data_IF_039865442029
#
_entry.id   IF_039865442029
#
_cell.length_a   1.000
_cell.length_b   1.000
_cell.length_c   1.000
_cell.angle_alpha   90.00
_cell.angle_beta   90.00
_cell.angle_gamma   90.00
#
_symmetry.space_group_name_H-M   'P 1'
#
loop_
_entity.id
_entity.type
_entity.pdbx_description
1 polymer ?
#
# COMPACT_ATOMS: atom_id res chain seq x y z
N UNK A 1 9.32 -12.13 -27.37
CA UNK A 1 8.82 -12.88 -25.56
C UNK A 1 8.23 -11.63 -25.16
N UNK A 2 8.78 -9.92 -24.78
CA UNK A 2 8.64 -9.07 -23.88
C UNK A 2 7.18 -8.35 -25.00
N UNK A 3 6.44 -8.62 -25.75
CA UNK A 3 5.20 -8.05 -26.64
C UNK A 3 3.79 -8.91 -26.26
N UNK A 4 4.59 -10.20 -25.80
CA UNK A 4 3.07 -11.20 -25.53
C UNK A 4 2.20 -10.60 -24.65
N UNK A 5 2.95 -10.50 -23.52
CA UNK A 5 2.19 -10.58 -22.00
C UNK A 5 1.95 -9.16 -21.81
N UNK A 6 2.02 -8.10 -22.67
CA UNK A 6 1.48 -6.97 -23.08
C UNK A 6 0.23 -7.03 -23.39
N UNK A 7 -0.15 -7.92 -24.84
CA UNK A 7 -0.86 -7.54 -25.60
C UNK A 7 -1.97 -8.86 -24.97
N UNK A 8 -1.44 -9.33 -24.06
CA UNK A 8 -2.47 -10.37 -23.41
C UNK A 8 -3.48 -9.50 -23.06
N UNK A 9 -2.41 -8.52 -21.79
CA UNK A 9 -3.44 -7.67 -20.80
C UNK A 9 -3.73 -6.47 -22.02
N UNK A 10 -3.65 -6.30 -22.69
CA UNK A 10 -4.70 -5.23 -23.74
C UNK A 10 -5.98 -6.35 -24.63
N UNK A 11 -5.74 -7.59 -24.49
CA UNK A 11 -7.23 -8.03 -24.71
C UNK A 11 -7.82 -8.30 -23.61
N UNK A 12 -7.68 -8.54 -22.65
CA UNK A 12 -8.40 -8.75 -21.09
C UNK A 12 -8.74 -7.66 -20.83
N UNK A 13 -7.90 -6.39 -20.94
CA UNK A 13 -8.81 -4.94 -20.69
C UNK A 13 -9.84 -4.62 -21.41
N UNK A 14 -9.82 -5.01 -23.12
CA UNK A 14 -10.94 -4.87 -23.98
C UNK A 14 -12.09 -5.21 -23.73
N UNK A 15 -12.22 -6.23 -22.82
CA UNK A 15 -13.58 -7.20 -22.34
C UNK A 15 -14.32 -6.29 -21.55
N UNK A 16 -15.78 -6.39 -21.50
CA UNK A 16 -16.81 -5.58 -20.37
C UNK A 16 -16.20 -6.53 -18.90
N UNK A 17 -16.22 -5.23 -17.73
CA UNK A 17 -16.00 -5.69 -16.79
C UNK A 17 -17.03 -7.00 -15.94
N UNK A 18 -18.35 -6.84 -16.65
CA UNK A 18 -19.27 -8.15 -16.23
C UNK A 18 -18.54 -9.33 -16.50
N UNK A 19 -18.27 -9.72 -17.86
CA UNK A 19 -17.28 -10.86 -17.95
C UNK A 19 -15.90 -10.98 -17.63
N UNK A 20 -15.22 -9.65 -16.87
CA UNK A 20 -14.14 -9.77 -16.65
C UNK A 20 -13.79 -9.84 -15.00
N UNK A 21 -15.57 -10.54 -14.29
CA UNK A 21 -15.72 -10.51 -13.44
C UNK A 21 -16.16 -12.02 -13.43
N UNK A 22 -16.78 -12.48 -13.94
CA UNK A 22 -17.06 -14.07 -14.64
C UNK A 22 -15.80 -14.92 -14.43
N UNK A 23 -14.69 -14.23 -15.20
CA UNK A 23 -12.86 -14.24 -15.41
C UNK A 23 -12.15 -14.78 -13.61
N UNK A 24 -12.38 -13.70 -13.01
CA UNK A 24 -12.46 -13.45 -11.69
C UNK A 24 -12.82 -14.54 -10.72
N UNK A 25 -13.71 -14.69 -10.59
CA UNK A 25 -14.21 -15.78 -10.06
C UNK A 25 -13.57 -17.60 -10.17
N UNK A 26 -13.39 -17.83 -11.54
CA UNK A 26 -12.83 -18.92 -12.51
C UNK A 26 -11.12 -18.80 -11.47
N UNK A 27 -10.67 -17.88 -12.32
CA UNK A 27 -8.82 -17.15 -11.50
C UNK A 27 -9.45 -17.66 -9.48
N UNK A 28 -10.27 -16.87 -8.95
CA UNK A 28 -9.95 -17.09 -7.08
C UNK A 28 -9.88 -18.71 -7.08
N UNK A 29 -11.39 -19.45 -7.50
CA UNK A 29 -11.03 -20.83 -7.45
C UNK A 29 -9.83 -21.50 -7.70
N UNK A 30 -8.99 -21.17 -9.07
CA UNK A 30 -7.89 -21.78 -9.58
C UNK A 30 -6.60 -21.49 -8.89
N UNK A 31 -6.68 -20.09 -7.65
CA UNK A 31 -5.60 -19.55 -7.22
C UNK A 31 -5.70 -20.49 -6.06
N UNK A 32 -7.17 -20.09 -5.21
CA UNK A 32 -7.08 -20.76 -3.57
C UNK A 32 -7.22 -21.98 -3.83
N UNK A 33 -7.78 -22.81 -4.77
CA UNK A 33 -8.70 -24.53 -4.55
C UNK A 33 -7.51 -25.32 -4.81
N UNK A 34 -6.83 -24.77 -6.83
CA UNK A 34 -6.45 -25.68 -7.35
C UNK A 34 -5.07 -25.12 -7.44
N UNK A 35 -4.46 -24.40 -7.56
CA UNK A 35 -2.92 -23.89 -7.40
C UNK A 35 -2.58 -23.85 -6.10
N UNK A 36 -3.39 -23.50 -5.01
CA UNK A 36 -3.07 -23.59 -3.84
C UNK A 36 -1.57 -22.14 -3.54
N UNK A 37 -2.07 -21.12 -4.20
CA UNK A 37 -1.29 -20.10 -4.46
C UNK A 37 -1.19 -19.39 -3.08
N UNK A 38 -0.30 -19.42 -2.11
CA UNK A 38 0.23 -19.05 -0.95
C UNK A 38 -0.98 -19.23 -0.28
N UNK A 39 -1.60 -20.25 -0.26
CA UNK A 39 -2.47 -20.29 1.04
C UNK A 39 -2.06 -20.24 2.29
N UNK A 40 -1.31 -20.93 2.99
CA UNK A 40 -0.09 -21.19 4.07
C UNK A 40 0.08 -20.26 4.31
N UNK A 41 0.69 -19.17 3.45
CA UNK A 41 1.35 -17.88 4.09
C UNK A 41 0.15 -16.68 4.21
N UNK A 42 -1.48 -17.10 3.66
CA UNK A 42 -2.19 -16.22 3.94
C UNK A 42 -2.85 -16.82 5.09
N UNK A 43 -3.07 -18.25 5.67
CA UNK A 43 -3.90 -18.16 7.20
C UNK A 43 -2.73 -17.99 7.88
N UNK A 44 -1.48 -18.32 7.45
CA UNK A 44 -0.28 -18.04 8.80
C UNK A 44 -0.46 -16.43 9.36
N UNK A 45 -0.94 -15.33 7.99
CA UNK A 45 -0.54 -14.24 7.79
C UNK A 45 -2.13 -14.09 8.98
N UNK A 46 -3.39 -14.21 8.51
CA UNK A 46 -4.41 -14.38 9.17
C UNK A 46 -4.87 -14.39 10.59
N UNK A 47 -4.03 -15.57 11.03
CA UNK A 47 -3.62 -16.39 12.44
C UNK A 47 -3.07 -15.50 13.09
N UNK A 48 -1.97 -14.57 12.56
CA UNK A 48 -1.17 -14.20 13.91
C UNK A 48 -1.77 -12.64 13.65
N UNK A 49 -2.74 -12.37 12.52
CA UNK A 49 -3.21 -11.11 12.91
C UNK A 49 -4.23 -11.09 13.60
N UNK A 50 -5.27 -11.74 13.28
CA UNK A 50 -6.42 -11.64 14.34
C UNK A 50 -6.46 -13.49 15.03
N UNK A 51 -5.65 -13.57 16.27
CA UNK A 51 -5.30 -14.63 17.10
C UNK A 51 -6.54 -15.20 17.69
N UNK A 52 -7.65 -14.18 17.97
CA UNK A 52 -8.82 -14.70 18.73
C UNK A 52 -10.21 -15.21 17.81
N UNK A 53 -10.21 -14.92 16.89
CA UNK A 53 -11.22 -15.60 15.95
C UNK A 53 -11.47 -17.23 15.26
N UNK A 54 -12.62 -17.43 15.28
CA UNK A 54 -13.03 -19.40 15.02
C UNK A 54 -11.97 -19.62 13.67
N UNK A 55 -11.98 -21.09 13.28
CA UNK A 55 -11.68 -21.62 12.51
C UNK A 55 -12.86 -21.11 10.90
N UNK A 56 -13.81 -20.71 11.33
CA UNK A 56 -14.64 -20.66 9.91
C UNK A 56 -14.48 -19.08 9.64
N UNK A 57 -14.41 -18.35 10.78
CA UNK A 57 -14.12 -16.77 10.26
C UNK A 57 -12.75 -17.01 9.30
N UNK A 58 -11.29 -17.39 9.66
CA UNK A 58 -10.62 -17.38 9.01
C UNK A 58 -10.55 -17.90 7.36
N UNK A 59 -11.54 -19.67 8.02
CA UNK A 59 -11.68 -20.19 6.11
C UNK A 59 -12.69 -18.86 5.33
N UNK A 60 -13.72 -18.39 5.79
CA UNK A 60 -14.69 -17.26 5.19
C UNK A 60 -13.75 -15.83 4.42
N UNK A 61 -12.75 -15.59 5.60
CA UNK A 61 -11.75 -14.04 5.23
C UNK A 61 -10.91 -14.89 4.49
N UNK A 62 -10.46 -15.78 4.17
CA UNK A 62 -9.25 -16.32 3.41
C UNK A 62 -9.94 -16.49 1.98
N UNK A 63 -11.33 -17.08 2.00
CA UNK A 63 -11.79 -17.47 0.43
C UNK A 63 -12.82 -15.95 0.29
N UNK A 64 -12.87 -15.05 0.56
CA UNK A 64 -13.68 -13.45 0.66
C UNK A 64 -12.16 -12.40 -0.16
N UNK A 65 -11.00 -13.20 0.61
CA UNK A 65 -9.60 -12.39 0.18
C UNK A 65 -9.23 -13.24 -1.48
N UNK A 66 -9.17 -14.11 -1.34
CA UNK A 66 -9.16 -14.49 -2.94
C UNK A 66 -10.30 -14.66 -4.22
N UNK A 67 -11.36 -13.84 -3.76
CA UNK A 67 -12.25 -13.24 -4.82
C UNK A 67 -11.72 -11.72 -4.85
N UNK A 68 -12.01 -11.25 -3.87
CA UNK A 68 -11.44 -9.87 -3.90
C UNK A 68 -9.94 -9.43 -4.66
N UNK A 69 -9.37 -10.46 -4.15
CA UNK A 69 -8.22 -10.24 -4.72
C UNK A 69 -8.23 -10.49 -6.66
N UNK A 70 -8.84 -11.69 -6.67
CA UNK A 70 -8.82 -12.03 -8.42
C UNK A 70 -9.69 -10.76 -9.14
N UNK A 71 -10.80 -9.78 -8.21
CA UNK A 71 -11.08 -8.80 -8.79
C UNK A 71 -10.44 -7.50 -8.98
N UNK A 72 -9.84 -7.44 -8.00
CA UNK A 72 -8.69 -6.31 -8.21
C UNK A 72 -7.65 -6.12 -9.15
N UNK A 73 -8.12 -7.70 -9.60
CA UNK A 73 -6.51 -8.36 -10.75
C UNK A 73 -7.10 -7.61 -11.90
N UNK A 74 -8.26 -8.14 -12.11
CA UNK A 74 -9.30 -7.49 -13.30
C UNK A 74 -9.49 -5.81 -13.54
N UNK A 75 -9.89 -5.69 -12.35
CA UNK A 75 -9.88 -4.16 -12.02
C UNK A 75 -9.07 -3.47 -12.90
N UNK A 76 -7.45 -3.57 -11.96
CA UNK A 76 -6.25 -2.99 -12.93
C UNK A 76 -6.19 -3.29 -14.12
N UNK A 77 -6.74 -4.55 -14.67
CA UNK A 77 -6.39 -4.54 -16.59
C UNK A 77 -7.24 -3.55 -16.69
N UNK A 78 -8.62 -3.78 -16.36
CA UNK A 78 -9.76 -2.96 -16.71
C UNK A 78 -9.22 -1.31 -16.97
N UNK A 79 -9.00 -0.81 -15.83
CA UNK A 79 -8.30 0.43 -15.46
C UNK A 79 -7.32 1.39 -17.15
N UNK A 80 -6.90 0.33 -17.47
CA UNK A 80 -6.37 0.83 -18.52
C UNK A 80 -7.06 1.61 -19.50
N UNK A 81 -8.48 1.06 -20.02
CA UNK A 81 -9.17 1.74 -20.86
C UNK A 81 -10.37 2.32 -20.38
N UNK A 82 -10.74 2.07 -18.69
CA UNK A 82 -11.48 3.06 -17.98
C UNK A 82 -11.56 4.46 -17.72
N UNK A 83 -12.76 4.95 -18.97
CA UNK A 83 -12.73 6.73 -19.14
C UNK A 83 -12.88 7.29 -17.68
N UNK A 84 -12.78 8.62 -17.73
CA UNK A 84 -12.30 9.22 -16.36
C UNK A 84 -13.56 9.54 -15.39
N UNK A 85 -14.44 9.81 -16.43
CA UNK A 85 -16.00 9.68 -15.77
C UNK A 85 -16.26 8.18 -14.90
N UNK A 86 -16.05 7.04 -15.45
CA UNK A 86 -16.76 5.90 -14.80
C UNK A 86 -15.32 5.95 -13.42
N UNK A 87 -14.30 6.08 -13.83
CA UNK A 87 -13.19 6.05 -12.57
C UNK A 87 -14.22 6.16 -11.47
N UNK A 88 -14.26 8.07 -11.38
CA UNK A 88 -14.75 8.73 -10.72
C UNK A 88 -16.27 8.22 -9.79
N UNK A 89 -16.64 7.91 -10.92
CA UNK A 89 -18.23 7.17 -10.07
C UNK A 89 -17.63 5.72 -9.52
N UNK A 90 -16.80 5.32 -9.80
CA UNK A 90 -16.49 3.85 -9.40
C UNK A 90 -15.60 3.98 -7.80
N UNK A 91 -14.60 5.20 -8.15
CA UNK A 91 -13.97 5.43 -6.76
C UNK A 91 -13.80 7.34 -6.23
N UNK A 92 -14.93 7.07 -5.90
CA UNK A 92 -15.83 7.93 -5.04
C UNK A 92 -14.23 8.63 -4.07
N UNK A 93 -14.49 9.67 -3.59
CA UNK A 93 -13.69 10.29 -2.23
C UNK A 93 -14.21 11.07 -1.80
N UNK A 94 -13.85 11.56 -0.36
CA UNK A 94 -13.93 12.74 0.29
C UNK A 94 -12.81 12.87 1.36
N UNK A 95 -12.70 14.54 1.58
CA UNK A 95 -11.50 15.01 2.66
C UNK A 95 -10.32 15.40 1.72
N UNK A 96 -10.05 15.39 0.51
CA UNK A 96 -9.16 15.79 -0.77
C UNK A 96 -9.03 17.10 -0.71
N UNK A 97 -9.76 17.83 -0.38
CA UNK A 97 -9.65 19.59 -0.19
C UNK A 97 -8.10 19.93 0.13
N UNK A 98 -7.11 19.51 1.28
CA UNK A 98 -5.79 19.69 1.39
C UNK A 98 -4.67 19.70 -0.28
N UNK A 99 -5.68 18.64 -1.28
CA UNK A 99 -4.56 18.16 -2.70
C UNK A 99 -5.25 18.92 -3.37
N UNK A 100 -6.39 19.66 -3.36
CA UNK A 100 -7.32 20.28 -4.55
C UNK A 100 -6.94 21.69 -4.05
N UNK A 101 -6.73 22.62 -5.04
CA UNK A 101 -6.39 24.16 -5.13
C UNK A 101 -7.82 24.89 -6.06
N UNK A 102 -8.23 25.89 -5.56
CA UNK A 102 -9.27 26.49 -6.43
C UNK A 102 -8.39 27.04 -7.61
N UNK A 103 -9.23 26.98 -8.80
CA UNK A 103 -8.68 28.11 -10.21
C UNK A 103 -8.24 28.94 -9.98
N UNK A 104 -7.00 29.31 -10.05
CA UNK A 104 -5.93 30.22 -10.67
C UNK A 104 -5.11 30.25 -9.07
N UNK A 105 -5.08 29.25 -8.35
CA UNK A 105 -4.24 29.19 -7.44
C UNK A 105 -2.93 28.04 -7.32
N UNK A 106 -2.20 28.42 -6.46
CA UNK A 106 -1.08 27.67 -6.65
C UNK A 106 -1.70 26.11 -6.43
N UNK A 107 -0.98 25.14 -7.35
CA UNK A 107 -1.15 23.89 -6.92
C UNK A 107 -0.74 23.54 -5.25
N UNK A 108 -1.69 22.46 -4.46
CA UNK A 108 -0.72 22.42 -3.35
C UNK A 108 0.00 20.81 -3.62
N UNK A 109 1.13 20.77 -2.65
CA UNK A 109 1.94 19.42 -2.65
C UNK A 109 1.43 18.94 -1.50
N UNK A 110 1.94 17.57 -1.40
CA UNK A 110 1.99 16.46 -0.25
C UNK A 110 2.12 15.10 -0.68
N UNK A 111 2.63 14.22 0.67
CA UNK A 111 2.82 13.01 0.24
C UNK A 111 1.64 12.14 0.68
N UNK A 112 1.07 11.22 -0.51
CA UNK A 112 -0.16 10.35 -0.27
C UNK A 112 0.32 9.23 0.06
N UNK A 113 0.36 8.53 1.58
CA UNK A 113 0.20 7.41 1.80
C UNK A 113 -0.92 6.34 2.13
N UNK A 114 -0.75 4.54 1.51
CA UNK A 114 -1.73 3.96 1.35
C UNK A 114 -1.44 2.24 1.66
N UNK A 115 -1.74 1.65 1.51
CA UNK A 115 -1.47 0.02 1.55
C UNK A 115 -2.09 -0.53 0.45
N UNK A 116 -1.87 -1.73 0.29
CA UNK A 116 -2.00 -2.50 -1.00
C UNK A 116 -3.38 -3.16 -0.20
N UNK A 117 -4.33 -2.53 -0.19
CA UNK A 117 -5.49 -3.00 0.26
C UNK A 117 -6.86 -2.35 -0.91
N UNK A 118 -8.02 -3.12 -0.87
CA UNK A 118 -8.85 -3.04 -2.00
C UNK A 118 -8.38 -2.53 -3.56
N UNK A 119 -8.91 -1.65 -4.48
CA UNK A 119 -8.30 -1.38 -5.38
C UNK A 119 -7.10 -0.44 -5.37
N UNK A 120 -5.84 -0.22 -5.02
CA UNK A 120 -4.99 0.93 -4.97
C UNK A 120 -4.87 0.97 -6.51
N UNK A 121 -4.56 0.56 -7.22
CA UNK A 121 -4.55 0.37 -9.00
C UNK A 121 -5.09 2.03 -9.53
N UNK A 122 -6.52 1.99 -8.76
CA UNK A 122 -7.84 3.08 -9.39
C UNK A 122 -7.28 4.11 -8.42
N UNK A 123 -7.29 3.87 -7.27
CA UNK A 123 -6.44 4.56 -6.19
C UNK A 123 -5.45 6.09 -6.79
N UNK A 124 -4.65 5.21 -7.55
CA UNK A 124 -3.70 5.78 -8.12
C UNK A 124 -3.84 7.15 -9.17
N UNK A 125 -5.24 6.26 -9.91
CA UNK A 125 -5.28 6.72 -11.12
C UNK A 125 -6.74 8.01 -10.73
N UNK A 126 -7.09 7.94 -10.01
CA UNK A 126 -8.27 8.77 -9.07
C UNK A 126 -7.39 9.61 -8.64
N UNK A 127 -6.42 9.49 -7.15
CA UNK A 127 -5.48 10.29 -7.40
C UNK A 127 -5.05 11.53 -8.08
N UNK A 128 -4.76 10.86 -9.65
CA UNK A 128 -3.73 11.48 -10.46
C UNK A 128 -4.96 12.81 -11.11
N UNK A 129 -6.18 12.15 -11.21
CA UNK A 129 -7.48 13.01 -11.72
C UNK A 129 -8.02 13.91 -10.36
N UNK A 130 -7.77 13.50 -9.35
CA UNK A 130 -8.21 14.46 -7.99
C UNK A 130 -6.87 15.55 -8.05
N UNK A 131 -6.09 15.27 -7.62
CA UNK A 131 -5.33 16.39 -7.34
C UNK A 131 -4.90 17.41 -8.27
N UNK A 132 -4.66 18.90 -7.66
CA UNK A 132 -4.41 19.80 -8.41
C UNK A 132 -2.73 19.82 -9.06
N UNK A 133 -1.64 19.54 -7.89
CA UNK A 133 -0.42 18.82 -8.30
C UNK A 133 -0.55 18.05 -8.90
N UNK A 134 0.88 17.88 -9.65
CA UNK A 134 1.29 17.07 -11.01
C UNK A 134 1.16 15.28 -9.54
N UNK A 135 1.02 14.42 -9.59
CA UNK A 135 1.16 13.07 -9.34
C UNK A 135 2.17 12.60 -9.41
N UNK A 136 3.56 11.89 -8.90
CA UNK A 136 4.60 11.39 -8.32
C UNK A 136 3.89 9.70 -7.79
N UNK A 137 3.89 8.68 -8.69
CA UNK A 137 3.75 6.90 -8.66
C UNK A 137 5.24 6.59 -8.17
N UNK A 138 5.54 6.26 -6.87
CA UNK A 138 6.60 5.64 -6.67
C UNK A 138 6.29 4.23 -6.30
N UNK A 139 7.03 3.57 -7.59
CA UNK A 139 7.00 1.60 -7.85
C UNK A 139 7.90 1.02 -7.60
N UNK A 140 7.93 0.31 -7.82
CA UNK A 140 9.13 -0.97 -7.95
C UNK A 140 8.50 -1.54 -9.73
N UNK A 141 9.83 -1.83 -10.31
CA UNK A 141 10.04 -2.32 -11.65
C UNK A 141 9.42 -3.87 -11.26
N UNK A 142 8.08 -4.20 -12.49
CA UNK A 142 7.91 -5.86 -12.62
C UNK A 142 9.02 -6.24 -13.06
N UNK A 143 9.11 -7.24 -12.76
CA UNK A 143 9.91 -8.58 -13.42
C UNK A 143 9.53 -8.76 -15.75
N UNK A 144 8.50 -9.63 -15.67
CA UNK A 144 7.85 -9.23 -16.81
C UNK A 144 7.71 -7.74 -17.30
N UNK A 145 8.97 -7.63 -18.47
CA UNK A 145 9.01 -5.89 -19.23
C UNK A 145 7.14 -6.08 -19.80
N UNK A 146 6.59 -7.00 -20.49
CA UNK A 146 5.23 -6.76 -21.11
C UNK A 146 4.06 -6.28 -19.93
N UNK A 147 4.39 -7.05 -18.58
CA UNK A 147 3.12 -6.34 -17.90
C UNK A 147 3.80 -5.24 -16.98
N UNK A 148 4.88 -4.91 -17.10
CA UNK A 148 5.50 -3.27 -16.37
C UNK A 148 5.71 -2.39 -17.29
N UNK A 149 5.41 -2.42 -18.17
CA UNK A 149 4.92 -1.57 -19.55
C UNK A 149 3.54 -1.40 -19.54
N UNK A 150 2.80 -2.48 -19.01
CA UNK A 150 1.34 -2.23 -19.40
C UNK A 150 0.65 -0.94 -18.13
N UNK A 151 1.50 -1.83 -16.91
CA UNK A 151 1.15 -0.96 -15.54
C UNK A 151 1.38 -0.03 -15.60
N UNK A 152 2.66 0.40 -16.34
CA UNK A 152 3.03 2.44 -16.53
C UNK A 152 1.76 2.89 -17.35
N UNK A 153 1.79 2.71 -18.48
CA UNK A 153 0.73 3.11 -19.19
C UNK A 153 -0.68 3.25 -18.60
N UNK A 154 -1.36 2.19 -17.40
CA UNK A 154 -1.99 2.43 -16.78
C UNK A 154 -2.44 3.41 -15.73
N UNK A 155 -1.44 3.35 -15.22
CA UNK A 155 -0.73 4.04 -14.05
C UNK A 155 -0.54 5.47 -14.26
N UNK A 156 -0.13 5.97 -15.38
CA UNK A 156 0.57 7.14 -16.06
C UNK A 156 -0.93 7.75 -16.71
N UNK A 157 -1.96 7.07 -17.09
CA UNK A 157 -2.96 7.33 -18.32
C UNK A 157 -3.48 8.94 -17.84
N UNK A 158 -3.77 9.20 -16.69
CA UNK A 158 -4.29 10.53 -16.26
C UNK A 158 -2.34 11.19 -15.55
N UNK A 159 -1.69 11.25 -16.30
CA UNK A 159 -0.83 12.52 -15.81
C UNK A 159 0.14 12.12 -14.96
N UNK A 160 -0.32 10.66 -14.32
CA UNK A 160 0.58 10.08 -13.06
C UNK A 160 2.10 10.28 -13.83
N UNK A 161 3.15 10.69 -12.77
CA UNK A 161 4.59 10.53 -13.57
C UNK A 161 5.26 9.31 -12.50
N UNK A 162 5.45 8.33 -13.18
CA UNK A 162 6.02 6.93 -12.38
C UNK A 162 7.38 6.65 -12.11
N UNK A 163 7.90 7.01 -10.57
CA UNK A 163 9.20 7.31 -10.31
C UNK A 163 9.72 5.91 -9.70
N UNK A 164 10.64 5.19 -9.85
CA UNK A 164 10.88 4.22 -9.30
C UNK A 164 11.79 4.22 -7.67
N UNK A 165 11.41 3.48 -6.58
CA UNK A 165 11.75 3.80 -5.43
C UNK A 165 13.40 4.08 -5.49
N UNK A 166 13.92 3.38 -5.96
CA UNK A 166 15.80 3.84 -6.04
C UNK A 166 16.16 5.29 -6.80
N UNK A 167 14.99 5.89 -7.52
CA UNK A 167 14.97 6.66 -8.01
C UNK A 167 14.48 8.15 -7.67
N UNK A 168 13.51 7.90 -6.48
CA UNK A 168 12.57 8.43 -5.99
C UNK A 168 13.42 10.17 -5.43
N UNK A 169 14.24 9.87 -4.48
CA UNK A 169 14.70 10.83 -3.68
C UNK A 169 15.54 12.34 -4.87
N UNK A 170 16.13 11.20 -5.76
CA UNK A 170 17.29 12.20 -7.21
C UNK A 170 15.72 13.21 -7.76
N UNK A 171 14.59 12.45 -8.16
CA UNK A 171 13.46 12.89 -8.71
C UNK A 171 12.90 14.04 -7.79
N UNK A 172 12.81 13.97 -6.56
CA UNK A 172 11.93 15.05 -5.62
C UNK A 172 13.08 16.66 -5.34
N UNK A 173 14.45 16.10 -5.26
CA UNK A 173 15.72 17.25 -5.44
C UNK A 173 15.44 17.72 -7.15
N UNK A 174 15.39 16.83 -7.70
CA UNK A 174 15.19 17.83 -9.34
C UNK A 174 14.01 18.52 -9.32
N UNK A 175 12.97 17.74 -9.32
CA UNK A 175 11.53 18.80 -9.39
C UNK A 175 11.48 19.87 -8.14
N UNK A 176 12.52 19.98 -6.86
CA UNK A 176 11.84 21.25 -5.33
C UNK A 176 11.50 22.36 -5.80
N UNK A 177 11.20 22.84 -7.06
CA UNK A 177 10.78 24.04 -7.06
C UNK A 177 9.22 24.02 -7.53
N UNK A 178 8.89 22.45 -7.94
CA UNK A 178 7.59 22.34 -8.54
C UNK A 178 6.72 21.76 -7.87
N UNK A 179 5.62 22.32 -6.95
CA UNK A 179 4.58 21.40 -6.27
C UNK A 179 4.35 20.51 -6.46
N UNK A 180 3.98 18.88 -5.78
CA UNK A 180 3.79 17.65 -6.32
C UNK A 180 3.17 16.85 -5.20
N UNK A 181 2.31 15.99 -5.92
CA UNK A 181 2.39 15.01 -4.86
C UNK A 181 2.58 13.76 -4.89
N UNK A 182 3.43 13.30 -3.99
CA UNK A 182 4.04 11.82 -3.98
C UNK A 182 2.94 10.89 -3.58
N UNK A 183 3.12 9.74 -4.16
CA UNK A 183 2.12 8.97 -3.48
C UNK A 183 2.54 7.06 -3.56
N UNK A 184 2.92 6.66 -2.46
CA UNK A 184 3.65 5.36 -2.23
C UNK A 184 2.56 4.55 -0.96
N UNK A 185 2.70 3.49 -1.39
CA UNK A 185 2.41 2.16 -0.59
C UNK A 185 3.76 1.48 0.31
N UNK A 186 3.69 1.76 1.47
CA UNK A 186 4.28 1.65 2.45
C UNK A 186 4.46 0.50 3.27
N UNK A 187 3.17 -0.53 3.21
CA UNK A 187 3.33 -1.51 4.01
C UNK A 187 3.83 -2.76 3.78
N UNK A 188 4.68 -2.63 2.62
CA UNK A 188 5.48 -4.06 2.09
C UNK A 188 6.86 -4.03 3.36
N UNK A 189 7.33 -5.50 3.69
CA UNK A 189 8.48 -5.47 4.30
C UNK A 189 10.07 -5.22 3.51
N UNK A 190 10.57 -4.24 4.45
CA UNK A 190 12.15 -3.27 3.70
C UNK A 190 12.57 -4.27 3.19
N UNK A 191 13.74 -3.83 2.55
CA UNK A 191 14.76 -4.27 2.06
C UNK A 191 15.90 -4.21 3.30
N UNK A 192 16.85 -5.17 2.99
CA UNK A 192 18.18 -5.71 4.28
C UNK A 192 18.74 -3.98 4.36
N UNK A 193 19.21 -3.48 3.11
CA UNK A 193 19.54 -1.68 3.42
C UNK A 193 18.80 -0.92 3.90
N UNK A 194 17.45 -0.88 3.76
CA UNK A 194 16.68 0.39 4.27
C UNK A 194 16.33 0.86 5.66
N UNK A 195 16.81 1.82 5.84
CA UNK A 195 16.33 2.04 7.67
C UNK A 195 15.05 1.43 7.82
N UNK A 196 15.23 1.61 8.76
CA UNK A 196 13.82 0.82 9.31
C UNK A 196 12.92 1.36 10.80
N UNK A 197 11.74 0.90 11.11
CA UNK A 197 11.48 1.28 12.42
C UNK A 197 10.77 0.33 12.51
N UNK A 198 10.70 -0.52 14.13
CA UNK A 198 10.06 -1.22 14.41
C UNK A 198 8.92 -1.03 15.42
N UNK A 199 7.81 -1.57 15.27
CA UNK A 199 6.70 -1.02 15.71
C UNK A 199 5.59 -2.37 16.09
N UNK A 200 4.77 -2.10 17.13
CA UNK A 200 3.55 -3.04 16.76
C UNK A 200 2.66 -2.78 15.87
N UNK A 201 2.54 -4.29 14.60
CA UNK A 201 1.12 -3.96 13.36
C UNK A 201 0.70 -5.42 13.32
N UNK A 202 -0.52 -5.66 13.73
CA UNK A 202 -1.34 -6.70 13.60
C UNK A 202 -1.12 -7.58 14.54
N UNK A 203 -0.93 -7.42 15.72
CA UNK A 203 -0.26 -8.39 16.69
C UNK A 203 0.79 -8.97 16.64
N UNK A 204 2.05 -8.19 15.97
CA UNK A 204 3.21 -8.62 15.49
C UNK A 204 4.51 -7.71 15.33
N UNK A 205 5.16 -7.66 15.91
CA UNK A 205 6.20 -6.83 16.08
C UNK A 205 6.78 -7.04 14.68
N UNK A 206 6.94 -5.85 13.75
CA UNK A 206 7.26 -5.59 12.34
C UNK A 206 7.85 -4.51 12.24
N UNK A 207 8.89 -4.49 11.38
CA UNK A 207 9.50 -3.66 10.57
C UNK A 207 9.20 -2.87 9.52
N UNK A 208 9.03 -1.11 9.17
CA UNK A 208 8.46 -0.69 8.27
C UNK A 208 10.01 0.19 7.85
N UNK A 209 9.96 0.64 6.60
CA UNK A 209 10.95 1.15 6.25
C UNK A 209 10.60 2.66 6.70
N UNK A 210 11.68 3.43 6.77
CA UNK A 210 11.66 5.15 6.72
C UNK A 210 11.65 5.85 5.80
N UNK A 211 11.16 5.39 4.74
CA UNK A 211 11.53 6.15 3.51
C UNK A 211 10.37 7.62 3.41
N UNK A 212 9.05 7.22 3.47
CA UNK A 212 7.72 7.92 3.76
C UNK A 212 8.22 9.25 4.43
N UNK A 213 8.72 8.76 6.06
CA UNK A 213 9.33 10.16 6.92
C UNK A 213 10.27 10.87 6.40
N UNK A 214 11.75 10.31 5.92
CA UNK A 214 12.40 11.13 5.41
C UNK A 214 12.38 12.09 4.35
N UNK A 215 11.22 11.64 3.12
CA UNK A 215 10.67 12.40 2.03
C UNK A 215 10.39 13.54 3.31
N UNK A 216 9.23 13.13 3.88
CA UNK A 216 8.41 14.36 4.59
C UNK A 216 9.36 15.18 4.87
N UNK A 217 10.42 14.36 5.82
CA UNK A 217 11.41 15.80 6.34
C UNK A 217 12.08 16.86 4.57
N UNK A 218 12.21 15.89 3.98
CA UNK A 218 13.31 16.53 3.07
C UNK A 218 12.18 17.55 2.02
N UNK A 219 11.09 17.01 1.90
CA UNK A 219 10.26 18.10 1.14
C UNK A 219 9.74 19.25 1.60
N UNK A 220 9.27 18.71 3.20
CA UNK A 220 8.57 19.82 4.00
C UNK A 220 7.14 19.68 3.17
N UNK A 221 6.59 18.42 2.67
CA UNK A 221 5.21 18.52 2.59
C UNK A 221 4.27 17.71 3.54
N UNK A 222 2.94 18.28 3.50
CA UNK A 222 1.86 17.40 4.56
C UNK A 222 2.24 16.18 3.98
N UNK A 223 1.97 15.23 4.93
CA UNK A 223 1.44 13.90 4.67
C UNK A 223 0.18 13.61 5.25
N UNK A 224 -0.44 12.91 4.23
CA UNK A 224 -1.82 12.26 4.00
C UNK A 224 -1.67 10.92 4.17
N UNK A 225 -2.79 10.32 4.21
CA UNK A 225 -3.34 8.57 4.00
C UNK A 225 -4.76 8.63 3.69
N UNK A 226 -4.51 7.83 2.09
CA UNK A 226 -5.42 7.64 1.60
C UNK A 226 -6.26 6.44 1.76
N UNK A 227 -7.06 5.85 3.21
CA UNK A 227 -7.91 4.55 3.00
C UNK A 227 -9.08 4.64 2.12
N UNK A 228 -9.23 3.78 1.61
CA UNK A 228 -9.71 2.72 0.78
C UNK A 228 -10.82 1.99 1.51
N UNK A 229 -11.93 2.10 1.33
CA UNK A 229 -13.42 0.99 0.76
C UNK A 229 -13.61 0.86 0.12
N UNK A 230 -14.37 -0.91 0.06
CA UNK A 230 -14.62 -1.05 -0.58
C UNK A 230 -16.46 -1.53 -0.40
N UNK A 231 -17.24 -0.75 -1.77
CA UNK A 231 -18.91 -0.57 -1.04
C UNK A 231 -19.10 -1.77 -1.33
N UNK A 232 -18.89 -2.41 -2.96
CA UNK A 232 -19.10 -3.67 -3.64
C UNK A 232 -18.35 -3.75 -4.69
N UNK A 233 -18.73 -4.54 -4.88
CA UNK A 233 -17.92 -5.22 -6.65
C UNK A 233 -17.84 -4.09 -7.79
N UNK A 234 -15.74 -3.60 -8.04
CA UNK A 234 -16.00 -2.57 -8.43
C UNK A 234 -16.34 -1.11 -8.32
N UNK A 235 -16.97 -1.34 -6.84
CA UNK A 235 -16.94 0.34 -6.05
C UNK A 235 -16.66 0.84 -5.15
N UNK A 236 -15.81 1.29 -5.13
CA UNK A 236 -14.90 1.99 -4.04
C UNK A 236 -14.88 3.19 -3.32
N UNK A 237 -14.42 3.58 -1.71
CA UNK A 237 -14.06 5.12 -1.50
C UNK A 237 -12.85 4.98 -0.86
N UNK A 238 -12.41 6.42 -1.51
CA UNK A 238 -11.46 6.38 -1.11
C UNK A 238 -11.39 8.18 0.10
N UNK A 239 -10.90 8.03 1.61
CA UNK A 239 -11.24 9.04 2.16
C UNK A 239 -9.86 9.41 2.60
N UNK A 240 -9.16 10.73 2.92
CA UNK A 240 -8.02 11.21 3.20
C UNK A 240 -7.72 11.51 4.29
N UNK A 241 -7.31 11.16 5.04
CA UNK A 241 -7.04 11.96 6.29
C UNK A 241 -5.38 12.30 6.86
N UNK A 242 -5.16 13.29 7.72
CA UNK A 242 -4.09 13.78 7.87
C UNK A 242 -3.50 12.75 9.01
N UNK A 243 -1.78 12.56 8.10
CA UNK A 243 -1.15 12.58 9.32
C UNK A 243 -0.07 13.09 9.95
N UNK A 244 0.02 14.29 9.31
CA UNK A 244 0.96 15.30 9.42
C UNK A 244 0.85 16.31 8.87
N UNK A 245 0.32 17.47 9.21
CA UNK A 245 0.21 18.80 8.25
C UNK A 245 1.82 19.46 8.31
N UNK A 246 2.19 19.76 8.97
CA UNK A 246 3.80 19.89 9.16
C UNK A 246 4.82 19.12 9.92
N UNK A 247 5.62 18.64 8.86
CA UNK A 247 6.51 17.68 9.19
C UNK A 247 7.22 17.63 10.44
N UNK A 248 7.91 18.89 10.24
CA UNK A 248 9.27 19.53 10.79
C UNK A 248 8.50 19.59 12.48
N UNK A 249 7.39 19.16 13.01
CA UNK A 249 6.63 19.26 14.03
C UNK A 249 6.41 17.73 15.03
N UNK A 250 6.88 16.65 14.08
CA UNK A 250 6.83 15.65 14.40
C UNK A 250 8.02 14.57 13.89
N UNK A 251 8.65 13.77 15.28
CA UNK A 251 10.01 12.84 14.54
C UNK A 251 9.46 11.71 13.33
N UNK A 252 10.05 11.34 12.95
CA UNK A 252 10.39 10.36 11.35
C UNK A 252 9.33 9.28 12.10
N UNK A 253 10.10 8.90 13.47
CA UNK A 253 9.51 7.49 14.15
C UNK A 253 7.97 8.06 14.26
N UNK A 254 7.38 8.71 15.27
CA UNK A 254 5.95 9.14 15.31
C UNK A 254 5.41 9.11 13.81
N UNK A 255 5.77 9.95 13.13
CA UNK A 255 5.00 9.61 11.68
C UNK A 255 4.57 8.53 11.22
N UNK A 256 6.09 7.67 10.93
CA UNK A 256 5.37 6.36 10.82
C UNK A 256 4.59 5.27 11.68
N UNK A 257 4.42 5.65 13.18
CA UNK A 257 3.48 5.53 14.20
C UNK A 257 1.95 5.59 13.80
N UNK A 258 1.41 6.94 13.27
CA UNK A 258 0.50 7.25 13.11
C UNK A 258 -0.03 6.45 11.67
N UNK A 259 0.75 6.51 10.73
CA UNK A 259 0.84 5.79 9.50
C UNK A 259 0.10 4.11 10.08
N UNK A 260 1.26 3.69 10.20
CA UNK A 260 0.80 2.41 11.03
C UNK A 260 -0.22 2.04 11.74
N UNK A 261 -1.07 2.75 12.93
CA UNK A 261 -2.52 3.01 13.72
C UNK A 261 -3.13 2.82 12.21
N UNK A 262 -2.89 4.19 11.53
CA UNK A 262 -4.16 4.40 10.19
C UNK A 262 -4.29 2.98 9.29
N UNK A 263 -3.22 2.51 9.12
CA UNK A 263 -2.95 1.03 8.52
C UNK A 263 -3.87 0.00 8.92
N UNK A 264 -3.52 -0.15 10.29
CA UNK A 264 -4.02 -1.48 11.03
C UNK A 264 -5.97 -1.28 11.08
N UNK A 265 -5.73 -0.08 11.31
CA UNK A 265 -7.34 0.29 11.29
C UNK A 265 -8.00 -0.18 10.23
N UNK A 266 -7.47 0.39 9.41
CA UNK A 266 -8.41 0.50 7.90
C UNK A 266 -8.12 -1.14 7.27
N UNK A 267 -6.97 -1.95 7.84
CA UNK A 267 -7.04 -3.58 7.32
C UNK A 267 -7.94 -4.08 8.52
N UNK A 268 -8.40 -3.99 9.91
CA UNK A 268 -9.20 -4.31 10.72
C UNK A 268 -10.78 -4.01 9.94
N UNK A 269 -10.80 -2.65 9.68
CA UNK A 269 -12.46 -2.41 8.81
C UNK A 269 -12.61 -3.73 8.13
N UNK A 270 -11.69 -3.97 7.10
CA UNK A 270 -12.14 -4.65 5.84
C UNK A 270 -10.93 -6.18 5.93
N UNK A 271 -10.86 -7.00 6.57
CA UNK A 271 -9.55 -7.73 6.65
C UNK A 271 -9.49 -8.63 5.63
N UNK A 272 -10.95 -8.61 4.55
CA UNK A 272 -10.81 -9.73 3.03
C UNK A 272 -9.81 -8.83 2.26
N UNK A 273 -9.71 -7.71 2.18
CA UNK A 273 -9.34 -6.36 1.33
C UNK A 273 -7.65 -6.12 1.07
N UNK A 274 -7.17 -6.68 2.81
CA UNK A 274 -5.70 -6.57 2.52
C UNK A 274 -4.88 -7.42 1.77
N UNK A 275 -3.51 -7.50 1.20
CA UNK A 275 -2.78 -8.09 0.50
C UNK A 275 -2.15 -9.26 1.30
N UNK A 276 -3.00 -10.10 1.91
CA UNK A 276 -2.22 -11.25 2.70
C UNK A 276 -1.31 -12.34 1.63
N UNK A 277 -1.36 -12.22 0.72
CA UNK A 277 -0.17 -13.35 -0.05
C UNK A 277 1.39 -12.46 0.28
N UNK A 278 1.42 -11.60 0.54
CA UNK A 278 2.37 -10.83 0.97
C UNK A 278 3.50 -11.42 1.89
N UNK A 279 4.73 -11.62 1.72
CA UNK A 279 5.57 -12.16 3.22
C UNK A 279 5.88 -10.91 3.69
N UNK A 280 4.85 -10.12 4.57
CA UNK A 280 5.29 -9.30 5.12
C UNK A 280 6.04 -9.26 6.58
N UNK A 281 5.70 -10.38 6.87
CA UNK A 281 6.68 -10.68 8.39
C UNK A 281 7.77 -11.79 8.33
N UNK A 282 8.85 -11.44 7.15
CA UNK A 282 9.85 -12.53 6.67
C UNK A 282 11.28 -11.50 7.39
N UNK A 283 11.21 -10.66 8.74
CA UNK A 283 12.20 -10.15 8.75
C UNK A 283 11.86 -10.02 10.34
N UNK A 284 13.08 -10.55 11.41
CA UNK A 284 13.13 -11.22 12.89
C UNK A 284 13.24 -9.73 13.14
N UNK A 285 12.91 -9.18 14.50
CA UNK A 285 13.37 -8.52 15.23
C UNK A 285 14.62 -8.56 16.21
N UNK A 286 15.26 -7.33 16.16
CA UNK A 286 16.60 -7.48 17.01
C UNK A 286 15.85 -8.01 18.47
N UNK A 287 16.88 -9.27 18.98
CA UNK A 287 16.75 -9.81 19.70
C UNK A 287 17.13 -8.48 20.85
N UNK A 288 16.70 -8.47 21.78
CA UNK A 288 16.30 -7.74 23.05
C UNK A 288 17.88 -8.41 23.48
N UNK A 289 18.70 -7.74 23.72
CA UNK A 289 19.88 -7.65 24.35
C UNK A 289 19.31 -7.97 26.12
N UNK A 290 20.06 -9.16 26.36
CA UNK A 290 19.48 -9.31 27.76
C UNK A 290 20.30 -8.94 28.38
N UNK A 291 20.05 -7.57 29.28
CA UNK A 291 20.55 -6.93 29.91
C UNK A 291 21.49 -8.60 31.11
N UNK A 292 22.02 -8.55 31.16
CA UNK A 292 22.77 -9.55 32.17
C UNK A 292 22.66 -8.70 33.44
N UNK A 293 22.05 -9.08 34.48
CA UNK A 293 21.40 -8.29 35.36
C UNK A 293 23.02 -8.10 36.10
N UNK A 294 23.23 -6.80 36.80
CA UNK A 294 25.22 -6.86 37.48
C UNK A 294 24.97 -8.13 38.33
N UNK A 295 26.43 -9.11 38.88
CA UNK A 295 26.45 -9.63 39.14
C UNK A 295 26.22 -8.92 40.82
N UNK A 296 25.40 -9.48 41.83
CA UNK A 296 25.53 -9.20 43.41
C UNK A 296 26.62 -8.97 43.84
N UNK A 297 27.21 -8.25 44.40
CA UNK A 297 28.41 -8.15 45.37
C UNK A 297 28.86 -9.43 46.29
N UNK A 298 29.74 -10.51 45.97
CA UNK A 298 30.77 -11.43 46.81
C UNK A 298 30.27 -10.80 47.98
N UNK A 299 29.57 -11.57 48.85
CA UNK A 299 29.33 -11.10 50.78
C UNK A 299 30.93 -11.94 50.82
N UNK A 300 31.70 -10.59 51.52
CA UNK A 300 33.26 -10.63 52.02
C UNK A 300 33.30 -11.57 53.33
N UNK A 301 32.90 -12.84 53.65
CA UNK A 301 32.82 -13.12 54.89
C UNK A 301 34.21 -12.97 55.69
N UNK A 302 34.49 -11.93 56.82
CA UNK A 302 34.86 -11.92 57.50
C UNK A 302 34.92 -13.01 58.42
N UNK A 303 36.02 -13.83 58.73
CA UNK A 303 36.41 -14.73 59.75
C UNK A 303 37.12 -14.59 60.89
N UNK A 304 36.46 -14.76 62.27
CA UNK A 304 37.10 -14.06 63.23
C UNK A 304 38.76 -14.77 63.67
#
# INVERSE_FOLDING_TARGET
MLLVTYWIYRIIAALPLSISYRLARVLAWLTESVFKYRVTTVDQNLRHSFPCKSEAWYATTRHRFYQQFADVTVEAVYGWRMPRNELEERMTITGWEPLISPDGESPKPGILLSIHHNNWEWLTQRASTAATAPLDGVYKPLHDRGADRFALESRGKWGATLVTMKGVSRHVLKNRRTPRVLALLADQSPGRREAIHWTQFLNQTTAFFMGPATLARLTKYPVYFARTQRLSQGRYHAELLTICEEPGTMSESELIEKYVALAEETIRMQPESYLWTNRRWKLEPPQATLETAPDEPEEIQSNP
#
